data_IF_195799814230
#
_entry.id   IF_195799814230
#
_cell.length_a   1.000
_cell.length_b   1.000
_cell.length_c   1.000
_cell.angle_alpha   90.00
_cell.angle_beta   90.00
_cell.angle_gamma   90.00
#
_symmetry.space_group_name_H-M   'P 1'
#
loop_
_entity.id
_entity.type
_entity.pdbx_description
1 polymer ?
#
# COMPACT_ATOMS: atom_id res chain seq x y z
N UNK A 1 -19.09 5.67 -15.49
CA UNK A 1 -17.46 5.19 -14.79
C UNK A 1 -16.22 5.90 -14.96
N UNK A 2 -15.56 6.72 -14.74
CA UNK A 2 -14.28 6.91 -14.69
C UNK A 2 -13.79 5.63 -14.95
N UNK A 3 -12.96 5.43 -16.48
CA UNK A 3 -11.91 4.34 -16.64
C UNK A 3 -10.13 4.75 -15.98
N UNK A 4 -10.08 5.11 -14.64
CA UNK A 4 -8.89 5.94 -14.87
C UNK A 4 -8.28 4.16 -13.64
N UNK A 5 -6.84 3.92 -14.00
CA UNK A 5 -6.44 3.00 -13.10
C UNK A 5 -6.37 3.98 -11.79
N UNK A 6 -6.39 3.45 -10.65
CA UNK A 6 -5.94 3.77 -9.44
C UNK A 6 -4.49 3.54 -9.16
N UNK A 7 -3.51 4.33 -9.85
CA UNK A 7 -2.39 3.82 -9.78
C UNK A 7 -1.93 4.16 -7.85
N UNK A 8 -0.95 3.81 -7.71
CA UNK A 8 -0.53 3.59 -6.38
C UNK A 8 -0.27 4.78 -6.05
N UNK A 9 0.60 6.01 -6.67
CA UNK A 9 0.56 7.44 -6.52
C UNK A 9 -0.19 8.08 -6.30
N UNK A 10 -1.20 8.09 -7.21
CA UNK A 10 -2.72 8.72 -7.42
C UNK A 10 -2.97 8.98 -5.65
N UNK A 11 -3.45 7.41 -5.40
CA UNK A 11 -3.95 7.08 -4.17
C UNK A 11 -3.19 7.49 -3.03
N UNK A 12 -1.74 7.36 -2.64
CA UNK A 12 -1.20 8.00 -1.50
C UNK A 12 -1.08 9.73 -1.99
N UNK A 13 -1.29 10.09 -2.79
CA UNK A 13 -1.64 11.91 -3.16
C UNK A 13 -2.85 12.22 -2.46
N UNK A 14 -3.76 11.18 -3.13
CA UNK A 14 -5.02 11.36 -2.47
C UNK A 14 -5.56 11.44 -1.19
N UNK A 15 -4.69 10.22 -0.66
CA UNK A 15 -4.51 9.93 0.91
C UNK A 15 -4.00 11.17 1.94
N UNK A 16 -2.72 11.47 1.33
CA UNK A 16 -2.14 13.10 2.06
C UNK A 16 -3.14 13.90 1.92
N UNK A 17 -3.74 14.61 0.44
CA UNK A 17 -4.52 15.12 0.62
C UNK A 17 -5.75 15.41 1.36
N UNK A 18 -6.23 14.46 1.62
CA UNK A 18 -7.54 13.93 2.18
C UNK A 18 -7.16 13.92 4.17
N UNK A 19 -5.74 13.80 4.28
CA UNK A 19 -5.94 14.15 5.85
C UNK A 19 -4.83 15.74 6.27
N UNK A 20 -4.30 16.18 4.91
CA UNK A 20 -4.63 17.76 4.85
C UNK A 20 -5.51 18.42 5.22
N UNK A 21 -6.57 17.99 4.62
CA UNK A 21 -8.18 19.05 4.72
C UNK A 21 -8.59 18.51 6.10
N UNK A 22 -8.17 17.46 7.31
CA UNK A 22 -8.55 17.37 8.20
C UNK A 22 -9.60 16.10 8.22
N UNK A 23 -9.66 15.35 7.28
CA UNK A 23 -10.53 14.11 6.96
C UNK A 23 -10.19 13.20 8.48
N UNK A 24 -11.52 12.72 8.95
CA UNK A 24 -11.17 11.63 9.97
C UNK A 24 -11.38 10.23 9.52
N UNK A 25 -12.25 10.02 8.95
CA UNK A 25 -12.59 8.62 8.50
C UNK A 25 -12.41 8.89 6.52
N UNK A 26 -11.63 8.01 6.22
CA UNK A 26 -10.85 7.68 4.98
C UNK A 26 -12.11 6.42 4.44
N UNK A 27 -12.78 5.97 3.11
CA UNK A 27 -13.80 5.58 2.67
C UNK A 27 -12.03 4.45 1.49
N UNK A 28 -11.86 3.16 1.36
CA UNK A 28 -11.27 3.05 0.65
C UNK A 28 -11.93 1.60 0.28
N UNK A 29 -12.94 1.95 -1.21
CA UNK A 29 -13.83 1.26 -1.32
C UNK A 29 -12.90 0.36 -3.02
N UNK A 30 -11.78 -0.27 -2.70
CA UNK A 30 -10.59 -0.55 -4.02
C UNK A 30 -10.18 -1.39 -3.21
N UNK A 31 -8.82 -2.14 -3.87
CA UNK A 31 -8.36 -2.82 -3.23
C UNK A 31 -7.57 -4.21 -4.53
N UNK A 32 -6.32 -4.56 -4.40
CA UNK A 32 -5.46 -5.61 -5.47
C UNK A 32 -4.48 -6.69 -4.15
N UNK A 33 -4.59 -7.98 -5.07
CA UNK A 33 -3.45 -8.88 -4.31
C UNK A 33 -1.94 -8.24 -3.52
N UNK A 34 -1.69 -7.39 -4.61
CA UNK A 34 -0.49 -6.73 -4.33
C UNK A 34 -0.09 -5.51 -3.38
N UNK A 35 0.37 -6.30 -2.47
CA UNK A 35 1.41 -5.24 -1.45
C UNK A 35 2.38 -3.69 -1.84
N UNK A 36 1.90 -2.90 -1.48
CA UNK A 36 1.85 -1.42 -1.73
C UNK A 36 2.85 -0.81 -0.90
N UNK A 37 4.05 -0.67 -0.48
CA UNK A 37 5.05 0.08 0.62
C UNK A 37 4.36 1.36 0.33
N UNK A 38 4.68 1.99 -0.91
CA UNK A 38 4.39 3.49 -0.64
C UNK A 38 2.60 3.15 -0.21
N UNK A 39 1.65 2.85 -0.81
CA UNK A 39 0.24 2.98 0.16
C UNK A 39 -0.09 2.67 1.38
N UNK A 40 0.99 1.58 1.97
CA UNK A 40 0.97 1.33 3.35
C UNK A 40 1.94 2.76 3.94
N UNK A 41 3.12 3.56 3.91
CA UNK A 41 4.04 4.51 4.53
C UNK A 41 2.23 5.87 4.16
N UNK A 42 1.84 5.70 2.96
CA UNK A 42 0.90 6.89 3.08
C UNK A 42 -0.09 6.72 4.45
N UNK A 43 -0.75 5.28 4.37
CA UNK A 43 -1.98 5.17 5.44
C UNK A 43 -1.66 5.15 6.78
N UNK A 44 0.00 4.69 7.27
CA UNK A 44 0.40 4.92 8.60
C UNK A 44 0.61 6.13 8.62
N UNK A 45 1.19 7.37 7.63
CA UNK A 45 0.97 8.43 8.07
C UNK A 45 0.36 9.44 8.60
N UNK A 46 -1.07 8.33 7.68
CA UNK A 46 -2.37 9.54 7.87
C UNK A 46 -3.07 8.86 9.50
N UNK A 47 -2.83 7.45 9.67
CA UNK A 47 -3.13 7.12 10.84
C UNK A 47 -2.48 7.89 12.38
N UNK A 48 -1.63 8.06 12.16
CA UNK A 48 -0.21 8.67 12.88
C UNK A 48 -1.03 10.19 13.06
N UNK A 49 -1.60 10.80 12.31
CA UNK A 49 -2.22 11.73 11.92
C UNK A 49 -3.71 11.92 12.66
N UNK A 50 -4.11 10.61 13.02
CA UNK A 50 -5.71 10.40 13.60
C UNK A 50 -6.57 10.06 12.99
N UNK A 51 -6.55 9.76 11.47
CA UNK A 51 -7.15 9.24 10.44
C UNK A 51 -7.67 7.61 10.15
N UNK A 52 -8.66 7.82 10.44
CA UNK A 52 -9.13 5.75 10.24
C UNK A 52 -9.67 5.67 9.09
N UNK A 53 -8.40 4.63 8.26
CA UNK A 53 -8.93 4.18 7.23
C UNK A 53 -9.90 2.77 7.35
N UNK A 54 -10.65 2.74 6.21
CA UNK A 54 -11.71 1.89 5.99
C UNK A 54 -11.67 1.28 4.49
N UNK A 55 -11.77 -0.28 4.61
CA UNK A 55 -11.11 -0.94 2.93
C UNK A 55 -12.31 -1.66 2.97
N UNK A 56 -12.65 -2.06 1.82
CA UNK A 56 -13.49 -3.56 1.60
C UNK A 56 -12.71 -4.21 1.45
N UNK A 57 -12.92 -5.60 1.83
CA UNK A 57 -12.18 -6.96 1.92
C UNK A 57 -11.96 -7.50 0.79
N UNK A 58 -12.40 -7.25 -0.33
CA UNK A 58 -12.40 -7.66 -1.75
C UNK A 58 -13.99 -8.90 -1.83
N UNK A 59 -14.39 -8.75 -3.31
CA UNK A 59 -15.05 -9.60 -3.83
C UNK A 59 -14.83 -11.24 -4.19
N UNK A 60 -13.90 -12.02 -3.79
CA UNK A 60 -13.90 -13.06 -4.58
C UNK A 60 -14.02 -14.44 -3.72
N UNK A 61 -14.54 -14.38 -2.57
CA UNK A 61 -15.28 -15.25 -2.17
C UNK A 61 -14.24 -16.38 -1.47
N UNK A 62 -13.04 -15.17 -1.14
CA UNK A 62 -11.72 -16.41 -0.95
C UNK A 62 -10.76 -16.02 0.51
N UNK A 63 -9.91 -16.66 0.84
CA UNK A 63 -8.94 -16.16 2.31
C UNK A 63 -7.71 -15.25 1.44
N UNK A 64 -7.41 -14.65 0.28
CA UNK A 64 -6.83 -14.04 -0.45
C UNK A 64 -6.70 -12.54 0.56
N UNK A 65 -5.29 -12.39 0.77
CA UNK A 65 -5.16 -11.14 1.18
C UNK A 65 -5.64 -9.88 0.08
N UNK A 66 -6.23 -8.77 0.63
CA UNK A 66 -6.86 -7.56 -0.68
C UNK A 66 -5.93 -6.58 0.06
N UNK A 67 -5.39 -5.94 -0.24
CA UNK A 67 -4.58 -4.58 0.02
C UNK A 67 -5.19 -3.21 -0.29
N UNK A 68 -5.89 -1.72 0.22
CA UNK A 68 -5.03 -1.83 1.74
C UNK A 68 -5.50 -2.36 2.91
N UNK A 69 -6.77 -3.32 2.42
CA UNK A 69 -7.89 -3.79 3.78
C UNK A 69 -6.70 -4.72 4.70
N UNK A 70 -5.83 -5.09 3.92
CA UNK A 70 -5.25 -5.89 4.71
C UNK A 70 -4.02 -5.60 5.88
N UNK A 71 -4.05 -4.34 5.31
CA UNK A 71 -2.57 -3.40 6.41
C UNK A 71 -3.48 -3.46 8.05
N UNK A 72 -2.23 -3.41 8.78
CA UNK A 72 -2.80 -2.96 10.15
C UNK A 72 -3.46 -1.73 10.70
N UNK A 73 -3.58 -1.02 9.39
CA UNK A 73 -3.67 0.60 10.22
C UNK A 73 -5.09 0.81 9.25
N UNK A 74 -5.53 -0.41 8.89
CA UNK A 74 -6.83 -0.29 7.81
C UNK A 74 -7.78 -1.26 8.51
N UNK A 75 -9.02 -0.66 8.81
CA UNK A 75 -10.45 -1.35 9.06
C UNK A 75 -10.73 -2.22 7.51
N UNK A 76 -10.73 -3.37 7.75
CA UNK A 76 -11.05 -4.36 6.68
C UNK A 76 -12.87 -4.57 6.98
N UNK A 77 -13.59 -4.19 5.76
CA UNK A 77 -14.96 -4.67 5.83
C UNK A 77 -15.41 -5.77 4.85
N UNK A 78 -16.13 -7.24 5.55
CA UNK A 78 -16.53 -7.62 4.57
C UNK A 78 -18.18 -7.57 4.63
N UNK A 79 -18.59 -8.10 3.60
CA UNK A 79 -20.62 -7.89 3.08
C UNK A 79 -21.09 -9.32 3.48
N UNK A 80 -22.57 -8.85 4.11
CA UNK A 80 -23.70 -9.82 4.32
C UNK A 80 -24.92 -9.51 3.33
N UNK A 81 -25.66 -10.48 3.26
CA UNK A 81 -26.79 -10.33 2.60
C UNK A 81 -28.00 -10.03 3.46
N UNK A 82 -29.12 -9.88 2.78
CA UNK A 82 -30.18 -9.40 3.49
C UNK A 82 -30.79 -10.95 4.59
N UNK A 83 -30.86 -10.73 5.78
CA UNK A 83 -30.53 -11.47 6.89
C UNK A 83 -29.42 -12.02 7.49
N UNK A 84 -28.28 -11.24 7.57
CA UNK A 84 -26.66 -11.39 8.29
C UNK A 84 -26.11 -12.22 7.92
N UNK A 85 -26.63 -13.74 6.91
CA UNK A 85 -25.31 -14.55 6.13
C UNK A 85 -23.93 -13.58 5.39
N UNK A 86 -23.17 -14.16 5.40
CA UNK A 86 -22.13 -13.66 4.93
C UNK A 86 -22.31 -14.27 2.96
N UNK A 87 -22.25 -12.87 2.28
CA UNK A 87 -22.52 -12.69 0.92
C UNK A 87 -21.23 -13.91 0.36
N UNK A 88 -21.52 -14.27 -0.56
CA UNK A 88 -20.41 -15.54 -1.11
C UNK A 88 -19.64 -15.14 -2.13
N UNK A 89 -20.01 -13.61 -2.31
CA UNK A 89 -18.80 -13.10 -2.74
C UNK A 89 -17.94 -12.43 -1.72
N UNK A 90 -18.07 -12.17 -0.72
CA UNK A 90 -17.26 -11.79 0.32
C UNK A 90 -15.89 -12.36 0.80
N UNK A 91 -14.67 -11.56 0.67
CA UNK A 91 -13.40 -12.56 1.08
C UNK A 91 -13.91 -12.51 3.03
N UNK A 92 -12.46 -13.34 3.38
CA UNK A 92 -13.12 -13.93 4.43
C UNK A 92 -11.72 -14.10 5.24
N UNK A 93 -11.31 -14.09 6.37
CA UNK A 93 -9.78 -14.37 6.88
C UNK A 93 -9.50 -13.67 8.19
N UNK A 94 -8.61 -13.84 8.40
CA UNK A 94 -8.03 -13.17 9.50
C UNK A 94 -8.16 -11.59 9.59
N UNK A 95 -7.87 -11.04 8.23
CA UNK A 95 -7.69 -9.78 8.53
C UNK A 95 -9.11 -8.80 8.45
N UNK A 96 -10.30 -10.20 8.27
CA UNK A 96 -11.62 -9.22 8.90
C UNK A 96 -11.83 -8.88 9.83
N UNK A 97 -12.17 -7.21 10.20
CA UNK A 97 -12.34 -6.88 11.21
C UNK A 97 -14.33 -6.57 11.73
N UNK A 98 -14.47 -6.78 10.82
CA UNK A 98 -15.83 -6.44 10.95
C UNK A 98 -17.47 -6.53 9.47
N UNK A 99 -18.12 -6.99 9.36
CA UNK A 99 -19.30 -7.21 8.66
C UNK A 99 -20.06 -6.11 8.49
N UNK A 100 -20.60 -5.60 7.47
CA UNK A 100 -21.83 -4.38 6.71
C UNK A 100 -22.29 -5.13 5.86
N UNK A 101 -23.78 -4.43 5.71
CA UNK A 101 -24.49 -4.99 4.45
C UNK A 101 -23.74 -4.96 3.11
N UNK A 102 -23.69 -5.56 2.07
CA UNK A 102 -22.92 -5.45 1.00
C UNK A 102 -23.75 -5.93 -0.49
N UNK A 103 -24.95 -6.77 -0.59
CA UNK A 103 -25.51 -7.41 -1.40
C UNK A 103 -27.14 -7.19 -0.82
N UNK A 104 -27.34 -6.47 -2.63
CA UNK A 104 -28.11 -5.99 -2.80
C UNK A 104 -29.18 -4.66 -2.12
N UNK A 105 -27.56 -3.60 -1.85
CA UNK A 105 -27.89 -2.59 -1.31
C UNK A 105 -28.29 -0.94 -2.65
N UNK A 106 -29.24 -0.72 -1.83
CA UNK A 106 -29.79 0.33 -3.10
C UNK A 106 -29.14 1.57 -3.12
N UNK A 107 -28.38 2.15 -3.90
CA UNK A 107 -27.32 3.14 -3.68
C UNK A 107 -27.63 3.81 -5.00
N UNK A 108 -27.49 5.21 -4.86
CA UNK A 108 -27.36 6.31 -6.48
C UNK A 108 -26.42 5.82 -7.07
N UNK A 109 -26.74 5.71 -8.96
CA UNK A 109 -26.25 5.24 -10.08
C UNK A 109 -25.89 6.86 -10.76
N UNK A 110 -24.88 7.03 -11.82
CA UNK A 110 -24.78 8.03 -12.96
C UNK A 110 -26.08 8.14 -13.80
N UNK A 111 -26.24 9.50 -13.53
CA UNK A 111 -27.54 9.53 -14.02
C UNK A 111 -28.82 9.95 -13.75
N UNK A 112 -28.75 10.61 -12.48
CA UNK A 112 -30.38 10.54 -11.37
C UNK A 112 -31.08 8.88 -11.17
N UNK A 113 -29.98 8.50 -11.42
CA UNK A 113 -30.77 6.77 -11.20
C UNK A 113 -30.36 6.28 -9.52
N UNK A 114 -31.49 5.11 -9.04
CA UNK A 114 -30.64 4.28 -8.24
C UNK A 114 -31.45 2.79 -8.75
N UNK A 115 -30.26 1.57 -7.89
CA UNK A 115 -30.12 0.57 -8.53
C UNK A 115 -29.76 -0.74 -6.89
N UNK A 116 -29.96 -1.70 -7.09
CA UNK A 116 -29.37 -2.25 -6.52
C UNK A 116 -27.77 -3.15 -6.56
N UNK A 117 -26.94 -2.82 -5.84
CA UNK A 117 -25.91 -2.93 -6.07
C UNK A 117 -25.17 -3.71 -4.89
N UNK A 118 -23.98 -4.71 -5.24
CA UNK A 118 -23.02 -5.73 -5.06
C UNK A 118 -21.69 -5.46 -4.64
N UNK A 119 -20.88 -5.73 -3.46
CA UNK A 119 -19.44 -5.60 -2.96
C UNK A 119 -19.50 -5.39 -1.62
N UNK A 120 -18.49 -5.48 -1.15
CA UNK A 120 -18.01 -5.27 -0.29
C UNK A 120 -17.49 -3.51 -0.12
N UNK A 121 -17.27 -3.25 -1.41
CA UNK A 121 -17.39 -1.77 -1.73
C UNK A 121 -18.40 -0.94 -1.22
N UNK A 122 -19.74 -1.63 -0.80
CA UNK A 122 -20.62 -0.92 -0.44
C UNK A 122 -20.73 -1.24 0.98
N UNK A 123 -20.35 -2.13 1.57
CA UNK A 123 -19.79 -2.44 2.90
C UNK A 123 -19.01 -1.32 3.92
N UNK A 124 -18.01 -0.84 2.84
CA UNK A 124 -16.95 -0.14 3.42
C UNK A 124 -17.52 1.18 4.18
N UNK A 125 -18.56 2.01 3.40
CA UNK A 125 -18.80 3.42 3.58
C UNK A 125 -19.99 2.81 4.20
N UNK A 126 -20.55 2.18 4.64
CA UNK A 126 -21.72 1.95 6.06
C UNK A 126 -20.29 1.68 7.14
N UNK A 127 -19.53 1.46 7.16
CA UNK A 127 -18.73 1.44 8.42
C UNK A 127 -18.09 3.08 8.70
N UNK A 128 -17.76 3.42 7.50
CA UNK A 128 -16.96 4.86 7.63
C UNK A 128 -17.90 5.90 7.77
N UNK A 129 -19.26 5.09 7.51
CA UNK A 129 -20.45 6.50 8.35
C UNK A 129 -20.65 6.17 9.77
N UNK A 130 -20.81 4.94 9.92
CA UNK A 130 -20.48 4.64 11.58
C UNK A 130 -20.03 5.10 12.55
N UNK A 131 -18.16 5.27 11.79
CA UNK A 131 -16.86 5.62 13.18
C UNK A 131 -17.37 7.38 12.50
N UNK A 132 -17.94 7.91 11.07
CA UNK A 132 -17.83 9.74 11.51
C UNK A 132 -19.05 9.93 12.15
N UNK A 133 -20.17 9.03 12.30
CA UNK A 133 -21.18 9.14 13.48
C UNK A 133 -21.07 9.24 15.18
N UNK A 134 -19.90 8.52 15.04
CA UNK A 134 -18.82 8.02 16.29
C UNK A 134 -18.52 9.12 16.99
N UNK A 135 -17.77 9.81 16.30
CA UNK A 135 -16.51 10.53 16.25
C UNK A 135 -17.43 12.05 16.75
N UNK A 136 -18.31 11.86 15.60
CA UNK A 136 -19.48 13.80 15.82
C UNK A 136 -20.15 13.60 16.54
N UNK A 137 -20.47 12.59 17.57
CA UNK A 137 -20.95 12.68 18.88
C UNK A 137 -20.39 12.17 20.11
N UNK A 138 -19.13 11.83 19.65
CA UNK A 138 -18.12 12.32 20.83
C UNK A 138 -16.91 12.79 19.93
N UNK A 139 -16.93 13.83 20.04
CA UNK A 139 -15.83 14.95 19.84
C UNK A 139 -14.25 14.56 20.46
N UNK A 140 -14.34 13.84 21.30
CA UNK A 140 -13.18 13.84 22.55
C UNK A 140 -12.70 12.40 22.09
N UNK A 141 -13.33 11.55 21.83
CA UNK A 141 -13.05 10.32 21.25
C UNK A 141 -11.78 10.10 20.17
N UNK A 142 -10.51 9.51 20.86
CA UNK A 142 -9.69 9.13 20.09
C UNK A 142 -10.22 8.43 18.58
N UNK A 143 -9.18 8.25 17.24
CA UNK A 143 -9.52 6.90 16.47
C UNK A 143 -9.89 5.75 17.11
N UNK A 144 -8.77 5.88 17.84
CA UNK A 144 -8.94 4.00 18.74
C UNK A 144 -10.27 4.07 19.43
N UNK A 145 -10.65 4.86 20.09
CA UNK A 145 -11.47 4.87 20.92
C UNK A 145 -12.84 4.33 20.26
N UNK A 146 -13.20 5.40 19.18
CA UNK A 146 -13.96 5.04 18.19
C UNK A 146 -13.98 3.82 17.13
N UNK A 147 -12.89 3.47 17.28
CA UNK A 147 -13.02 1.90 16.56
C UNK A 147 -13.34 1.32 17.34
N UNK A 148 -12.78 0.84 18.60
CA UNK A 148 -13.10 0.46 19.85
C UNK A 148 -14.57 -0.09 20.37
N UNK A 149 -15.23 1.33 20.17
CA UNK A 149 -16.68 1.39 20.47
C UNK A 149 -17.74 0.93 19.64
N UNK A 150 -17.04 1.35 17.78
CA UNK A 150 -17.86 -0.13 16.73
C UNK A 150 -16.97 -1.34 16.84
N UNK A 151 -16.17 -2.01 16.91
CA UNK A 151 -16.08 -3.19 17.04
C UNK A 151 -16.94 -3.62 18.38
N UNK A 152 -16.74 -3.05 19.63
CA UNK A 152 -17.31 -3.93 20.61
C UNK A 152 -18.97 -3.72 20.82
N UNK A 153 -19.47 -3.10 19.80
CA UNK A 153 -20.82 -2.50 19.77
C UNK A 153 -21.70 -3.99 18.24
N UNK A 154 -20.83 -4.48 17.83
CA UNK A 154 -20.69 -5.17 16.75
C UNK A 154 -21.97 -6.98 17.08
N UNK A 155 -22.86 -6.66 16.36
CA UNK A 155 -23.90 -7.79 16.94
C UNK A 155 -23.06 -9.13 16.10
N UNK A 156 -22.71 -9.69 17.05
CA UNK A 156 -22.09 -11.37 17.05
C UNK A 156 -22.83 -11.74 15.95
N UNK A 157 -22.36 -12.70 15.11
CA UNK A 157 -22.38 -13.26 13.77
C UNK A 157 -21.74 -14.63 13.91
N UNK A 158 -22.31 -15.70 13.46
CA UNK A 158 -21.21 -17.08 13.48
C UNK A 158 -21.19 -17.79 14.79
N UNK A 159 -19.68 -17.90 15.19
CA UNK A 159 -18.83 -18.38 16.07
C UNK A 159 -18.73 -16.98 16.96
N UNK A 160 -18.52 -17.15 18.72
CA UNK A 160 -18.98 -16.51 19.69
C UNK A 160 -17.82 -15.57 20.11
N UNK A 161 -17.78 -13.98 19.47
CA UNK A 161 -16.82 -13.49 20.00
C UNK A 161 -16.14 -13.18 18.18
N UNK A 162 -14.76 -12.95 17.71
CA UNK A 162 -13.91 -12.84 16.67
C UNK A 162 -13.98 -14.11 15.61
N UNK A 163 -14.50 -14.03 14.68
CA UNK A 163 -14.50 -14.96 13.78
C UNK A 163 -14.06 -14.56 12.22
N UNK A 164 -13.23 -15.39 11.71
CA UNK A 164 -12.84 -15.24 10.50
C UNK A 164 -13.83 -15.08 8.99
N UNK A 165 -15.07 -15.31 9.16
CA UNK A 165 -16.24 -14.72 8.37
C UNK A 165 -16.68 -13.65 8.76
N UNK A 166 -17.40 -12.94 10.21
CA UNK A 166 -17.84 -11.69 10.27
C UNK A 166 -17.04 -11.01 10.96
N UNK A 167 -15.39 -11.21 11.61
CA UNK A 167 -14.78 -10.20 12.18
C UNK A 167 -15.38 -10.44 13.86
N UNK A 168 -15.31 -9.15 14.10
CA UNK A 168 -16.09 -8.73 15.33
C UNK A 168 -18.07 -8.68 15.41
N UNK A 169 -18.46 -9.08 14.04
CA UNK A 169 -19.79 -9.29 13.51
C UNK A 169 -20.39 -8.05 12.62
N UNK A 170 -21.42 -7.70 12.79
CA UNK A 170 -22.65 -6.79 11.61
C UNK A 170 -22.21 -5.88 12.56
N UNK A 171 -22.10 -4.88 11.69
CA UNK A 171 -22.02 -3.56 12.47
C UNK A 171 -23.66 -3.20 12.80
N UNK A 172 -23.28 -2.58 14.17
CA UNK A 172 -24.76 -2.04 15.01
C UNK A 172 -24.25 -0.80 15.88
N UNK A 173 -24.94 0.03 15.20
CA UNK A 173 -24.67 1.74 15.35
C UNK A 173 -25.22 1.70 16.64
N UNK A 174 -26.41 1.56 16.77
CA UNK A 174 -27.38 1.68 18.10
C UNK A 174 -26.57 1.17 19.67
N UNK A 175 -25.88 -0.08 19.41
CA UNK A 175 -24.99 -0.85 20.31
C UNK A 175 -23.49 -0.21 20.29
N UNK A 176 -23.04 0.53 18.98
CA UNK A 176 -21.82 1.09 19.37
C UNK A 176 -22.02 2.18 19.64
N UNK A 177 -22.86 3.17 20.10
CA UNK A 177 -23.15 4.23 20.75
C UNK A 177 -23.72 4.44 22.10
N UNK A 178 -24.26 3.15 22.67
CA UNK A 178 -24.41 2.94 24.00
C UNK A 178 -23.56 2.46 24.43
N UNK A 179 -21.74 2.33 24.19
CA UNK A 179 -20.82 1.84 24.58
C UNK A 179 -20.43 2.87 25.53
N UNK A 180 -20.22 3.13 26.59
CA UNK A 180 -19.80 3.87 27.59
C UNK A 180 -18.42 3.58 28.17
N UNK A 181 -18.43 2.39 28.54
CA UNK A 181 -17.08 1.79 28.92
C UNK A 181 -16.04 0.81 27.67
N UNK A 182 -14.87 1.12 27.14
CA UNK A 182 -14.48 0.56 26.10
C UNK A 182 -13.21 -0.59 27.05
N UNK A 183 -12.84 -1.56 26.36
CA UNK A 183 -12.29 -2.31 26.22
C UNK A 183 -11.17 -2.01 25.29
N UNK A 184 -9.75 -1.82 25.53
CA UNK A 184 -8.57 -1.94 24.69
C UNK A 184 -7.74 -2.87 25.02
N UNK A 185 -7.19 -3.09 23.64
CA UNK A 185 -6.10 -4.18 23.42
C UNK A 185 -5.42 -3.98 22.77
N UNK A 186 -4.37 -3.75 22.60
CA UNK A 186 -3.38 -3.50 21.72
C UNK A 186 -1.20 -4.32 21.72
N UNK A 187 -1.14 -4.96 20.90
CA UNK A 187 0.54 -4.96 20.97
C UNK A 187 1.18 -4.14 20.59
N UNK A 188 2.40 -3.58 20.95
CA UNK A 188 2.60 -2.38 20.94
C UNK A 188 4.66 -3.33 20.27
N UNK A 189 4.59 -4.17 20.46
CA UNK A 189 5.97 -5.11 20.40
C UNK A 189 5.97 -6.73 20.68
N UNK A 190 6.01 -7.56 19.28
CA UNK A 190 6.94 -6.91 18.15
C UNK A 190 5.51 -5.89 17.36
N UNK A 191 6.58 -4.84 16.58
CA UNK A 191 5.74 -4.08 15.10
C UNK A 191 5.75 -5.43 13.90
N UNK A 192 4.43 -4.54 13.31
CA UNK A 192 3.47 -5.55 12.36
C UNK A 192 4.79 -5.79 11.13
N UNK A 193 5.06 -6.88 10.49
CA UNK A 193 6.04 -7.22 9.77
C UNK A 193 7.27 -7.15 10.40
N UNK A 194 8.19 -7.05 11.66
CA UNK A 194 9.42 -6.65 11.74
C UNK A 194 9.69 -8.45 11.73
N UNK A 195 10.88 -8.40 11.76
CA UNK A 195 11.56 -9.91 11.93
C UNK A 195 12.14 -10.03 13.06
N UNK A 196 12.76 -11.66 13.51
CA UNK A 196 13.08 -11.83 14.50
C UNK A 196 14.38 -13.40 14.03
N UNK A 197 15.29 -13.03 14.32
CA UNK A 197 16.23 -14.72 14.90
C UNK A 197 16.14 -15.19 15.97
N UNK A 198 15.77 -14.52 17.41
CA UNK A 198 15.95 -14.73 18.80
C UNK A 198 14.56 -15.97 19.11
N UNK A 199 15.26 -16.80 20.02
CA UNK A 199 14.64 -18.09 20.47
C UNK A 199 13.12 -17.46 21.12
N UNK A 200 13.64 -16.29 22.39
CA UNK A 200 12.46 -15.86 22.93
C UNK A 200 11.87 -14.42 22.61
N UNK A 201 10.45 -14.01 22.26
CA UNK A 201 9.85 -13.04 21.90
C UNK A 201 9.53 -11.97 22.90
N UNK A 202 9.88 -11.29 23.47
CA UNK A 202 8.62 -10.40 24.58
C UNK A 202 7.65 -9.75 23.94
N UNK A 203 6.36 -9.96 24.15
CA UNK A 203 5.39 -9.42 23.94
C UNK A 203 4.95 -8.19 24.72
N UNK A 204 5.02 -6.87 24.41
CA UNK A 204 4.53 -5.81 25.16
C UNK A 204 3.30 -4.83 24.12
N UNK A 205 2.82 -4.49 25.08
CA UNK A 205 1.41 -3.50 25.08
C UNK A 205 0.03 -4.05 25.93
N UNK A 206 -0.97 -3.53 25.19
CA UNK A 206 -2.18 -2.97 26.69
C UNK A 206 -3.01 -3.73 26.32
N UNK A 207 -4.02 -4.27 27.66
CA UNK A 207 -4.96 -5.13 27.81
C UNK A 207 -5.81 -4.91 28.96
N UNK A 208 -6.76 -3.92 28.28
CA UNK A 208 -7.64 -3.27 29.74
C UNK A 208 -8.82 -3.30 29.37
N UNK A 209 -9.77 -3.49 30.82
CA UNK A 209 -11.69 -3.72 30.52
C UNK A 209 -12.25 -3.25 31.38
N UNK A 210 -12.78 -2.26 32.07
CA UNK A 210 -13.98 -2.66 33.20
C UNK A 210 -14.34 -3.38 33.12
N UNK A 211 -14.51 -4.33 31.99
CA UNK A 211 -15.25 -5.91 31.93
C UNK A 211 -14.24 -6.75 31.93
N UNK A 212 -13.22 -6.94 31.92
CA UNK A 212 -12.46 -7.70 31.82
C UNK A 212 -12.57 -9.00 32.49
N UNK A 213 -12.53 -10.30 31.66
CA UNK A 213 -12.52 -11.66 31.97
C UNK A 213 -10.89 -11.99 31.93
N UNK A 214 -10.39 -12.15 30.87
CA UNK A 214 -9.34 -12.56 30.35
C UNK A 214 -8.30 -11.91 29.10
N UNK A 215 -7.10 -11.82 29.05
CA UNK A 215 -7.02 -11.98 27.92
C UNK A 215 -5.77 -13.25 27.39
N UNK A 216 -5.93 -13.55 26.09
CA UNK A 216 -4.98 -14.57 25.60
C UNK A 216 -4.08 -14.15 24.42
N UNK A 217 -2.61 -14.83 24.26
CA UNK A 217 -1.97 -14.98 23.36
C UNK A 217 -1.91 -15.76 22.69
N UNK A 218 -2.20 -15.81 21.37
CA UNK A 218 -1.77 -16.90 20.40
C UNK A 218 -1.30 -16.53 19.36
N UNK A 219 -0.35 -18.14 18.74
CA UNK A 219 -0.03 -17.30 17.51
C UNK A 219 -0.20 -18.53 16.06
N UNK A 220 -0.59 -18.45 14.91
CA UNK A 220 -0.69 -18.77 13.90
C UNK A 220 0.23 -18.91 12.71
N UNK A 221 0.38 -19.86 11.98
CA UNK A 221 1.24 -20.00 11.14
C UNK A 221 0.51 -19.36 9.72
N UNK A 222 1.14 -18.77 9.22
CA UNK A 222 1.27 -17.42 7.79
C UNK A 222 0.35 -16.20 8.18
N UNK A 223 0.39 -15.53 6.67
CA UNK A 223 -0.66 -14.28 7.40
C UNK A 223 -1.93 -14.25 7.78
N UNK A 224 -1.99 -15.79 7.27
CA UNK A 224 -3.75 -15.31 7.26
C UNK A 224 -4.23 -16.68 8.07
N UNK A 225 -3.44 -17.41 9.30
CA UNK A 225 -4.17 -18.67 9.72
C UNK A 225 -5.58 -18.81 10.46
N UNK A 226 -6.25 -19.94 9.94
CA UNK A 226 -7.35 -20.33 10.53
C UNK A 226 -7.25 -20.79 11.98
N UNK A 227 -6.05 -21.02 11.99
CA UNK A 227 -6.16 -21.62 13.62
C UNK A 227 -4.58 -21.36 14.38
N UNK A 228 -4.85 -21.41 15.66
CA UNK A 228 -3.95 -20.72 16.45
C UNK A 228 -3.94 -21.89 17.60
N UNK A 229 -2.07 -21.46 17.93
CA UNK A 229 -1.85 -22.11 19.03
C UNK A 229 -2.11 -21.23 20.62
N UNK A 230 -2.18 -21.26 21.10
CA UNK A 230 -2.27 -20.78 22.94
C UNK A 230 -0.97 -20.16 23.01
N UNK A 231 -0.29 -19.22 23.28
CA UNK A 231 1.02 -19.28 24.35
C UNK A 231 0.92 -18.90 25.54
N UNK A 232 -0.26 -18.05 26.29
CA UNK A 232 -0.43 -17.88 27.42
C UNK A 232 -2.32 -17.24 27.70
N UNK A 233 -2.70 -17.68 28.36
CA UNK A 233 -3.84 -17.04 29.16
C UNK A 233 -3.77 -16.52 30.73
N UNK A 234 -3.85 -15.07 30.95
CA UNK A 234 -4.27 -14.28 31.76
C UNK A 234 -4.69 -13.95 32.61
N UNK A 235 -5.91 -14.49 33.53
CA UNK A 235 -7.26 -14.04 33.83
C UNK A 235 -7.21 -12.91 35.03
N UNK A 236 -8.44 -11.68 34.68
CA UNK A 236 -8.36 -10.90 35.95
C UNK A 236 -7.42 -9.93 35.98
N UNK A 237 -6.43 -9.58 35.11
CA UNK A 237 -5.12 -9.13 35.32
C UNK A 237 -4.94 -7.21 34.19
N UNK A 238 -5.41 -6.48 34.19
CA UNK A 238 -4.95 -5.60 33.46
C UNK A 238 -3.70 -5.17 32.59
N UNK A 239 -3.58 -4.90 32.03
CA UNK A 239 -1.61 -4.54 31.79
C UNK A 239 -1.64 -3.51 30.57
N UNK A 240 -1.48 -2.63 31.08
CA UNK A 240 -1.17 -1.53 30.41
C UNK A 240 0.09 -1.00 29.90
N UNK A 241 1.00 -0.57 28.51
CA UNK A 241 2.34 -0.37 27.86
C UNK A 241 3.33 -1.14 28.99
N UNK A 242 2.89 -2.58 29.36
CA UNK A 242 3.88 -3.72 29.65
C UNK A 242 3.45 -5.55 29.08
N UNK A 243 4.70 -5.94 29.22
CA UNK A 243 5.04 -7.45 29.08
C UNK A 243 3.34 -8.00 29.18
N UNK A 244 2.94 -8.15 28.07
CA UNK A 244 1.75 -9.49 28.07
C UNK A 244 1.72 -10.40 28.20
N UNK A 245 3.39 -11.13 27.35
CA UNK A 245 3.80 -12.16 27.64
C UNK A 245 5.01 -12.41 26.99
N UNK A 246 5.54 -13.71 27.02
CA UNK A 246 6.71 -14.36 25.95
C UNK A 246 6.57 -15.25 25.27
N UNK A 247 6.66 -15.29 24.34
CA UNK A 247 6.78 -16.17 23.22
C UNK A 247 7.69 -17.00 23.23
N UNK A 248 7.87 -18.37 23.68
CA UNK A 248 9.09 -19.50 23.13
C UNK A 248 8.72 -19.57 21.53
N UNK A 249 9.85 -19.41 20.64
CA UNK A 249 10.19 -19.71 19.12
C UNK A 249 11.31 -20.87 19.15
N UNK A 250 11.71 -21.15 19.63
CA UNK A 250 12.87 -22.32 19.60
C UNK A 250 12.04 -23.46 18.97
N UNK A 251 12.78 -23.65 17.63
CA UNK A 251 12.18 -25.22 16.36
C UNK A 251 11.11 -24.63 16.03
N UNK A 252 10.43 -23.21 16.08
CA UNK A 252 9.43 -22.97 14.83
C UNK A 252 10.37 -23.03 13.28
N UNK A 253 9.39 -23.15 12.38
CA UNK A 253 9.87 -23.05 10.86
C UNK A 253 10.57 -21.77 10.79
N UNK A 254 11.52 -21.50 10.24
CA UNK A 254 11.58 -19.83 9.13
C UNK A 254 10.06 -19.38 8.11
N UNK A 255 9.20 -18.66 8.87
CA UNK A 255 8.15 -18.45 8.15
C UNK A 255 7.55 -17.36 8.36
N UNK A 256 6.56 -16.38 8.26
CA UNK A 256 5.67 -15.34 8.78
C UNK A 256 4.55 -16.19 9.63
N UNK A 257 4.49 -15.66 11.14
CA UNK A 257 3.42 -15.98 11.63
C UNK A 257 2.74 -14.59 12.25
N UNK A 258 1.17 -15.14 12.80
CA UNK A 258 0.14 -14.10 13.30
C UNK A 258 0.37 -13.96 14.36
N UNK A 259 0.63 -13.28 15.54
CA UNK A 259 0.45 -12.78 16.51
C UNK A 259 -0.88 -12.75 16.85
N UNK A 260 -1.74 -13.08 17.83
CA UNK A 260 -3.25 -12.52 17.88
C UNK A 260 -3.26 -12.61 19.34
N UNK A 261 -3.46 -11.37 19.83
CA UNK A 261 -3.72 -10.61 21.35
C UNK A 261 -5.70 -10.41 21.26
N UNK A 262 -6.25 -11.56 21.81
CA UNK A 262 -7.49 -11.42 21.85
C UNK A 262 -7.94 -11.41 23.98
N UNK A 263 -8.90 -10.14 24.20
CA UNK A 263 -9.65 -9.27 25.18
C UNK A 263 -10.40 -9.91 25.56
N UNK A 264 -11.19 -11.19 26.22
CA UNK A 264 -12.44 -11.24 26.61
C UNK A 264 -13.21 -10.48 27.47
N UNK A 265 -14.49 -10.00 27.63
CA UNK A 265 -15.23 -9.42 28.53
C UNK A 265 -16.52 -9.90 28.42
N UNK A 266 -16.87 -9.58 30.09
CA UNK A 266 -18.47 -9.79 30.76
C UNK A 266 -19.21 -9.20 30.28
N UNK A 267 -20.48 -9.58 28.83
CA UNK A 267 -21.29 -9.05 28.56
C UNK A 267 -21.08 -8.46 26.85
N UNK A 268 -19.97 -8.07 26.58
CA UNK A 268 -19.27 -7.61 25.56
C UNK A 268 -18.80 -8.83 24.52
N UNK A 269 -18.23 -8.22 23.44
CA UNK A 269 -17.61 -9.51 22.29
C UNK A 269 -16.22 -9.03 22.55
N UNK A 270 -15.59 -10.10 22.50
CA UNK A 270 -13.82 -10.28 22.49
C UNK A 270 -13.54 -8.93 21.64
N UNK A 271 -12.04 -8.11 21.86
CA UNK A 271 -11.15 -7.68 21.48
C UNK A 271 -10.24 -8.51 20.92
N UNK A 272 -9.86 -8.29 19.58
CA UNK A 272 -9.20 -8.84 19.42
C UNK A 272 -7.88 -8.25 18.25
N UNK A 273 -6.82 -8.08 18.58
CA UNK A 273 -5.69 -7.67 18.02
C UNK A 273 -4.68 -8.65 17.19
N UNK A 274 -3.88 -8.20 15.81
CA UNK A 274 -2.86 -9.26 15.57
C UNK A 274 -1.69 -8.08 14.82
N UNK A 275 -0.60 -9.01 14.78
CA UNK A 275 0.19 -8.45 14.76
C UNK A 275 1.34 -10.00 13.54
N UNK A 276 1.96 -9.38 12.71
CA UNK A 276 2.92 -10.61 11.54
C UNK A 276 4.18 -10.22 12.31
N UNK A 277 4.56 -11.39 12.62
CA UNK A 277 6.05 -11.70 12.85
C UNK A 277 6.73 -12.27 12.21
N UNK A 278 7.69 -11.89 11.16
CA UNK A 278 8.66 -13.33 10.46
C UNK A 278 9.48 -13.50 11.29
N UNK A 279 10.01 -14.89 11.11
CA UNK A 279 10.51 -15.55 12.21
C UNK A 279 11.88 -16.01 11.00
N UNK A 280 12.87 -15.69 10.76
CA UNK A 280 13.96 -16.48 10.03
C UNK A 280 15.17 -16.27 11.15
N UNK A 281 16.01 -17.44 10.48
CA UNK A 281 16.96 -17.71 11.17
C UNK A 281 18.61 -17.64 10.38
N UNK A 282 17.90 -17.44 9.21
CA UNK A 282 18.74 -17.70 7.90
C UNK A 282 19.01 -16.05 7.59
N UNK A 283 20.47 -15.93 6.93
CA UNK A 283 21.01 -14.62 6.77
C UNK A 283 20.70 -14.70 4.96
N UNK A 284 20.00 -13.28 4.31
CA UNK A 284 19.60 -13.53 2.83
C UNK A 284 20.70 -13.61 2.18
N UNK A 285 20.31 -14.31 1.26
CA UNK A 285 21.16 -15.00 -0.17
C UNK A 285 20.95 -14.40 -1.21
N UNK A 286 21.47 -13.88 -2.22
CA UNK A 286 21.58 -13.21 -3.78
C UNK A 286 21.27 -14.49 -4.62
N UNK A 287 19.55 -14.72 -4.76
CA UNK A 287 19.30 -15.11 -5.97
C UNK A 287 20.19 -15.35 -7.54
N UNK A 288 19.95 -13.85 -8.11
CA UNK A 288 20.15 -13.51 -9.31
C UNK A 288 21.00 -12.30 -9.10
N UNK A 289 22.01 -11.67 -10.50
CA UNK A 289 22.39 -10.80 -10.34
C UNK A 289 22.67 -10.06 -11.79
N UNK A 290 22.03 -9.59 -12.81
CA UNK A 290 22.13 -8.99 -13.43
C UNK A 290 22.87 -7.38 -13.73
N UNK A 291 23.29 -7.20 -14.66
CA UNK A 291 23.71 -5.72 -14.82
C UNK A 291 23.65 -5.60 -16.58
N UNK A 292 22.81 -4.27 -16.46
CA UNK A 292 22.22 -4.06 -17.83
C UNK A 292 23.29 -2.72 -18.12
N UNK A 293 23.50 -2.12 -19.13
CA UNK A 293 23.82 -0.57 -19.86
C UNK A 293 22.75 -0.15 -20.49
N UNK A 294 23.02 0.86 -19.97
CA UNK A 294 22.05 1.41 -20.71
C UNK A 294 22.02 3.09 -20.56
N UNK A 295 21.72 4.15 -21.48
CA UNK A 295 21.82 5.82 -21.77
C UNK A 295 21.25 6.24 -20.83
N UNK A 296 21.36 7.87 -20.70
CA UNK A 296 20.78 8.08 -19.09
C UNK A 296 20.82 9.55 -19.87
N UNK A 297 20.31 10.26 -20.74
CA UNK A 297 20.35 11.30 -21.51
C UNK A 297 21.51 11.05 -22.42
N UNK A 298 22.45 12.12 -22.53
CA UNK A 298 24.30 11.89 -23.42
C UNK A 298 24.65 10.77 -22.46
N UNK A 299 24.52 10.19 -21.51
CA UNK A 299 25.54 9.92 -20.17
C UNK A 299 25.64 8.63 -20.04
N UNK A 300 26.45 8.02 -20.44
CA UNK A 300 26.38 6.40 -19.90
C UNK A 300 25.98 5.88 -18.63
N UNK A 301 24.82 4.96 -18.56
CA UNK A 301 24.48 4.40 -16.71
C UNK A 301 24.90 2.81 -16.97
N UNK A 302 24.67 2.33 -15.74
CA UNK A 302 24.05 1.01 -15.46
C UNK A 302 23.39 0.27 -14.43
N UNK A 303 22.19 -0.34 -15.26
CA UNK A 303 21.46 -0.45 -14.10
C UNK A 303 21.53 -2.05 -13.50
N UNK A 304 21.69 -2.50 -12.34
CA UNK A 304 21.96 -3.49 -11.43
C UNK A 304 21.10 -4.09 -10.59
N UNK A 305 20.29 -5.35 -11.55
CA UNK A 305 19.22 -5.72 -11.06
C UNK A 305 20.03 -7.03 -10.28
N UNK A 306 18.58 -7.54 -8.82
CA UNK A 306 19.25 -8.80 -8.14
C UNK A 306 17.76 -8.96 -7.73
N UNK A 307 17.67 -10.00 -7.22
CA UNK A 307 16.68 -10.48 -6.54
C UNK A 307 17.54 -11.25 -5.28
N UNK A 308 16.83 -11.10 -3.72
CA UNK A 308 16.52 -12.21 -2.34
C UNK A 308 15.77 -13.24 -2.82
N UNK A 309 16.27 -14.37 -1.87
CA UNK A 309 15.44 -15.21 -1.26
C UNK A 309 14.29 -14.70 -0.47
N UNK A 310 14.95 -13.76 0.48
CA UNK A 310 14.62 -12.88 1.89
C UNK A 310 13.51 -11.56 1.34
N UNK A 311 12.68 -10.59 1.82
CA UNK A 311 12.35 -9.93 1.66
C UNK A 311 13.72 -9.08 2.31
N UNK A 312 14.39 -7.91 1.92
CA UNK A 312 15.65 -7.30 2.24
C UNK A 312 16.05 -5.77 2.24
N UNK A 313 16.36 -5.55 2.60
CA UNK A 313 16.95 -4.17 2.36
C UNK A 313 18.39 -4.15 2.10
N UNK A 314 18.81 -3.43 0.73
CA UNK A 314 19.45 -3.93 0.56
C UNK A 314 20.26 -2.54 0.08
N UNK A 315 21.91 -2.60 0.38
CA UNK A 315 23.01 -1.42 0.41
C UNK A 315 23.93 -1.67 -0.79
N UNK A 316 23.91 -1.20 -2.03
CA UNK A 316 24.93 -1.23 -2.86
C UNK A 316 26.46 0.14 -2.51
N UNK A 317 27.19 -1.26 -1.65
CA UNK A 317 28.40 0.08 -1.98
C UNK A 317 29.33 -0.01 -3.59
N UNK A 318 30.03 1.24 -3.33
CA UNK A 318 30.80 1.37 -5.47
C UNK A 318 31.40 2.33 -5.27
N UNK A 319 32.84 2.19 -5.67
CA UNK A 319 33.79 2.73 -5.99
C UNK A 319 34.63 2.98 -7.36
N UNK A 320 35.42 3.67 -7.67
CA UNK A 320 36.22 3.80 -8.63
C UNK A 320 36.96 2.49 -8.33
N UNK A 321 37.33 2.25 -10.55
CA UNK A 321 38.32 0.61 -10.28
C UNK A 321 39.70 1.04 -10.06
N UNK A 322 40.11 0.33 -8.76
CA UNK A 322 40.96 0.39 -7.98
C UNK A 322 41.33 1.18 -6.89
N UNK A 323 40.71 1.96 -6.64
CA UNK A 323 40.44 2.20 -5.27
C UNK A 323 40.78 1.81 -4.06
N UNK A 324 41.01 2.33 -2.97
CA UNK A 324 40.80 1.17 -2.02
C UNK A 324 39.61 0.80 -0.90
N UNK A 325 38.85 1.65 -0.75
CA UNK A 325 37.71 2.36 -0.01
C UNK A 325 36.34 2.25 -0.61
N UNK A 326 35.29 1.57 -0.55
CA UNK A 326 34.12 2.23 -0.33
C UNK A 326 33.56 3.11 -0.02
N UNK A 327 33.81 4.10 -0.46
CA UNK A 327 33.05 5.49 0.07
C UNK A 327 31.84 5.42 -0.35
N UNK A 328 31.01 5.44 -1.33
CA UNK A 328 29.61 5.46 -1.44
C UNK A 328 29.00 4.58 -1.96
N UNK A 329 27.84 4.70 -1.41
CA UNK A 329 26.45 3.76 -1.32
C UNK A 329 25.51 4.40 -1.91
N UNK A 330 24.39 3.32 -2.15
CA UNK A 330 22.72 3.57 -2.46
C UNK A 330 22.13 2.37 -1.74
N UNK A 331 21.18 2.63 -0.75
CA UNK A 331 20.70 2.42 -0.06
C UNK A 331 19.11 1.97 -0.86
N UNK A 332 17.84 0.63 -0.91
CA UNK A 332 17.27 0.33 -1.09
C UNK A 332 15.82 0.77 -0.44
N UNK A 333 14.91 1.25 -0.72
CA UNK A 333 13.74 2.60 0.32
C UNK A 333 13.24 1.81 1.05
N UNK A 334 12.83 0.33 0.94
CA UNK A 334 11.92 -0.66 1.41
C UNK A 334 12.59 -2.41 1.18
N UNK A 335 11.68 -2.78 1.86
CA UNK A 335 12.24 -4.48 2.30
C UNK A 335 11.37 -5.22 0.74
N UNK A 336 12.24 -5.59 0.32
CA UNK A 336 11.86 -6.24 -0.74
C UNK A 336 12.67 -7.26 -1.69
N UNK A 337 12.44 -7.84 -2.65
CA UNK A 337 12.72 -9.48 -2.67
C UNK A 337 13.95 -8.98 -4.28
N UNK A 338 13.04 -7.63 -5.01
CA UNK A 338 13.54 -7.52 -6.62
C UNK A 338 14.18 -6.23 -6.04
N UNK A 339 15.64 -5.83 -6.26
CA UNK A 339 16.15 -4.67 -6.56
C UNK A 339 16.55 -3.74 -7.67
N UNK A 340 16.75 -2.40 -7.56
CA UNK A 340 17.05 -2.06 -8.96
C UNK A 340 18.04 -0.99 -8.73
N UNK A 341 19.17 -0.76 -8.46
CA UNK A 341 20.11 0.24 -8.28
C UNK A 341 20.75 0.96 -9.93
N UNK A 342 20.40 1.87 -10.01
CA UNK A 342 21.06 2.71 -11.10
C UNK A 342 22.89 3.18 -10.79
N UNK A 343 23.42 2.97 -11.44
CA UNK A 343 25.01 3.70 -11.10
C UNK A 343 25.29 4.48 -12.82
N UNK A 344 25.36 5.55 -12.91
CA UNK A 344 25.49 6.91 -13.56
C UNK A 344 26.91 7.33 -13.81
N UNK A 345 27.25 8.30 -14.11
CA UNK A 345 28.18 9.44 -14.47
C UNK A 345 28.13 10.84 -13.53
N UNK A 346 26.81 10.79 -13.28
CA UNK A 346 26.36 11.53 -12.18
C UNK A 346 26.72 11.18 -10.71
N UNK A 347 26.63 10.36 -10.21
CA UNK A 347 27.49 9.72 -9.30
C UNK A 347 28.60 9.32 -9.32
N UNK A 348 29.54 8.38 -9.73
CA UNK A 348 30.76 8.44 -10.25
C UNK A 348 31.55 8.05 -11.46
N UNK A 349 32.77 9.02 -11.63
CA UNK A 349 33.57 8.78 -12.83
C UNK A 349 34.67 7.71 -13.18
N UNK A 350 34.37 6.78 -14.12
CA UNK A 350 35.46 5.50 -14.52
C UNK A 350 34.71 4.44 -14.65
N UNK A 351 35.46 3.40 -14.42
CA UNK A 351 34.80 1.92 -14.64
C UNK A 351 34.92 2.35 -12.91
N UNK A 352 33.73 1.22 -12.24
CA UNK A 352 33.08 0.98 -10.92
C UNK A 352 33.42 -0.58 -10.74
N UNK A 353 33.82 -0.43 -9.52
CA UNK A 353 33.64 -1.81 -8.38
C UNK A 353 32.75 -1.70 -7.36
N UNK A 354 31.79 -3.04 -7.09
CA UNK A 354 30.93 -2.58 -6.05
C UNK A 354 30.93 -3.88 -5.32
N UNK A 355 30.11 -4.00 -4.60
CA UNK A 355 29.41 -5.20 -3.75
C UNK A 355 27.98 -4.92 -3.13
N UNK A 356 27.01 -6.02 -2.73
CA UNK A 356 25.86 -5.63 -1.93
C UNK A 356 26.45 -6.31 -0.64
N UNK A 357 25.22 -5.50 0.14
CA UNK A 357 24.82 -5.74 1.66
C UNK A 357 23.57 -6.28 1.32
N UNK A 358 23.09 -7.25 2.06
CA UNK A 358 21.67 -7.49 1.84
C UNK A 358 20.95 -7.44 4.06
N UNK A 359 20.25 -6.91 4.08
CA UNK A 359 19.89 -7.29 5.61
C UNK A 359 18.50 -7.76 5.25
N UNK A 360 18.18 -8.80 5.88
CA UNK A 360 16.60 -9.04 6.69
C UNK A 360 15.96 -8.70 7.76
N UNK A 361 14.44 -8.72 7.45
CA UNK A 361 13.93 -8.19 8.65
C UNK A 361 14.11 -8.51 10.25
N UNK A 362 14.46 -9.37 10.04
CA UNK A 362 15.08 -10.25 11.84
C UNK A 362 16.94 -9.25 11.82
N UNK A 363 17.13 -8.73 10.85
CA UNK A 363 18.87 -7.91 11.26
C UNK A 363 19.79 -9.19 11.03
N UNK A 364 19.90 -10.20 10.23
CA UNK A 364 20.82 -10.56 9.89
C UNK A 364 20.95 -9.98 8.33
N UNK A 365 22.37 -10.24 8.19
CA UNK A 365 23.34 -9.73 6.83
C UNK A 365 24.00 -10.62 6.37
N UNK A 366 23.91 -10.73 5.11
CA UNK A 366 24.76 -11.03 3.73
C UNK A 366 25.65 -10.45 3.18
N UNK A 367 27.00 -10.00 2.82
CA UNK A 367 27.95 -9.42 2.02
C UNK A 367 27.93 -10.07 0.89
N UNK A 368 27.69 -10.01 -0.42
CA UNK A 368 28.07 -10.08 -2.02
C UNK A 368 28.75 -9.50 -2.20
N UNK A 369 30.50 -9.86 -2.42
CA UNK A 369 32.00 -8.93 -2.35
C UNK A 369 32.46 -10.19 -3.76
N UNK A 370 31.45 -10.89 -4.23
CA UNK A 370 32.04 -11.74 -5.24
C UNK A 370 32.96 -12.39 -4.53
N UNK A 371 33.27 -12.89 -3.93
CA UNK A 371 34.78 -13.61 -2.95
C UNK A 371 36.42 -12.49 -2.85
N UNK A 372 35.80 -11.30 -2.54
CA UNK A 372 36.41 -10.36 -2.81
C UNK A 372 36.67 -10.01 -3.81
N UNK A 373 36.63 -10.11 -5.18
CA UNK A 373 36.80 -9.64 -6.22
C UNK A 373 36.23 -8.74 -6.44
N UNK A 374 34.80 -8.37 -5.98
CA UNK A 374 34.20 -7.27 -6.69
C UNK A 374 33.14 -7.45 -7.75
N UNK A 375 32.15 -6.86 -8.05
CA UNK A 375 31.72 -7.01 -9.28
C UNK A 375 32.07 -5.47 -10.05
N UNK A 376 32.22 -5.62 -11.36
CA UNK A 376 32.82 -4.47 -12.11
C UNK A 376 31.84 -4.33 -13.34
N UNK A 377 31.70 -2.71 -13.22
CA UNK A 377 30.99 -1.79 -13.94
C UNK A 377 31.90 -1.19 -14.99
N UNK A 378 31.57 -1.14 -16.66
CA UNK A 378 31.85 -0.09 -17.33
C UNK A 378 31.21 0.83 -17.80
N UNK A 379 31.39 2.01 -16.91
CA UNK A 379 30.67 3.62 -17.16
C UNK A 379 31.03 4.03 -18.33
N UNK A 380 32.61 3.33 -18.69
CA UNK A 380 33.06 4.44 -19.91
C UNK A 380 33.34 3.81 -21.23
N UNK A 381 32.14 2.94 -21.90
CA UNK A 381 32.47 2.06 -23.17
C UNK A 381 31.14 2.89 -23.64
N UNK A 382 31.84 3.47 -24.63
CA UNK A 382 30.49 3.91 -25.82
C UNK A 382 29.87 2.62 -26.30
N UNK A 383 28.42 3.36 -26.74
CA UNK A 383 27.89 2.30 -27.24
C UNK A 383 27.85 2.58 -28.82
N UNK A 384 27.73 1.21 -29.71
CA UNK A 384 27.64 1.23 -31.05
C UNK A 384 26.39 2.01 -30.90
N UNK A 385 26.52 3.56 -32.00
CA UNK A 385 25.62 4.63 -32.06
C UNK A 385 25.29 3.78 -33.50
N UNK A 386 25.47 2.75 -33.86
CA UNK A 386 24.94 1.89 -35.18
C UNK A 386 23.24 2.33 -34.95
N UNK A 387 22.40 2.87 -35.37
CA UNK A 387 21.22 2.63 -35.95
C UNK A 387 20.47 3.31 -34.87
N UNK A 388 20.84 4.41 -33.93
CA UNK A 388 19.84 5.19 -32.92
C UNK A 388 20.42 6.73 -33.78
N UNK A 389 19.33 7.03 -34.39
CA UNK A 389 18.61 8.29 -35.02
C UNK A 389 18.31 9.38 -33.84
N UNK A 390 19.89 10.03 -33.54
CA UNK A 390 19.18 11.35 -32.50
C UNK A 390 18.11 12.14 -33.46
N UNK A 391 17.08 12.56 -32.61
CA UNK A 391 15.86 12.77 -32.53
C UNK A 391 16.35 14.28 -33.02
N UNK A 392 16.26 14.57 -34.25
CA UNK A 392 17.10 16.50 -34.43
C UNK A 392 15.59 17.36 -34.07
N UNK A 393 14.77 16.86 -34.11
CA UNK A 393 13.70 17.82 -34.16
C UNK A 393 12.38 17.42 -33.21
N UNK A 394 12.39 18.11 -31.85
CA UNK A 394 10.92 17.80 -30.99
C UNK A 394 9.90 18.76 -31.68
N UNK A 395 8.58 18.50 -31.60
CA UNK A 395 7.98 19.11 -31.90
C UNK A 395 7.82 19.87 -30.95
N UNK A 396 8.47 21.48 -30.68
CA UNK A 396 8.74 22.59 -30.10
C UNK A 396 7.70 22.64 -28.94
N UNK A 397 6.48 22.59 -29.20
CA UNK A 397 5.21 23.06 -28.67
C UNK A 397 4.86 22.13 -27.50
N UNK A 398 4.52 22.41 -26.06
CA UNK A 398 3.93 21.50 -24.82
C UNK A 398 2.58 21.26 -25.13
N UNK A 399 1.49 20.55 -25.30
CA UNK A 399 0.19 20.25 -25.71
C UNK A 399 -0.25 19.04 -26.06
N UNK A 400 -1.50 19.48 -26.70
CA UNK A 400 -2.38 18.35 -27.56
C UNK A 400 -2.03 18.33 -29.03
N UNK A 401 -1.10 17.60 -29.57
CA UNK A 401 -1.53 17.62 -31.11
C UNK A 401 -2.65 16.52 -31.36
N UNK A 402 -3.54 16.65 -32.64
CA UNK A 402 -4.37 15.85 -33.19
C UNK A 402 -3.74 15.18 -34.36
N UNK A 403 -4.30 13.40 -34.02
CA UNK A 403 -3.55 12.19 -34.80
C UNK A 403 -3.79 12.45 -35.95
N UNK A 404 -4.07 13.48 -36.49
CA UNK A 404 -4.08 13.11 -38.02
C UNK A 404 -4.11 15.33 -38.74
N UNK A 405 -3.46 14.89 -39.83
CA UNK A 405 -3.19 16.26 -40.16
C UNK A 405 -4.10 16.25 -41.80
N UNK A 406 -4.07 17.42 -42.68
CA UNK A 406 -5.10 17.72 -43.43
C UNK A 406 -4.74 19.30 -44.29
N UNK A 407 -4.62 18.76 -45.51
CA UNK A 407 -4.80 20.08 -46.33
C UNK A 407 -5.72 20.93 -46.16
N UNK A 408 -5.63 21.95 -45.49
CA UNK A 408 -6.94 22.97 -45.13
C UNK A 408 -6.98 23.99 -46.10
N UNK A 409 -6.13 24.46 -46.83
CA UNK A 409 -6.20 25.21 -47.09
C UNK A 409 -5.93 24.71 -48.71
N UNK A 410 -5.84 23.70 -49.22
CA UNK A 410 -5.38 23.06 -50.07
C UNK A 410 -4.15 23.56 -51.21
N UNK A 411 -2.71 23.68 -50.78
CA UNK A 411 -1.69 24.17 -50.91
C UNK A 411 -1.01 23.10 -51.26
N UNK A 412 -1.06 21.76 -50.65
CA UNK A 412 0.00 20.60 -50.93
C UNK A 412 0.71 20.29 -49.92
N UNK A 413 0.38 21.06 -49.10
CA UNK A 413 0.78 21.29 -47.15
C UNK A 413 0.17 20.64 -46.47
N UNK A 414 0.51 19.70 -45.79
CA UNK A 414 -0.77 19.34 -44.67
C UNK A 414 -0.72 20.17 -43.48
N UNK A 415 -1.26 20.56 -43.01
CA UNK A 415 -1.50 21.29 -41.60
C UNK A 415 -1.90 20.27 -40.56
N UNK A 416 -1.37 20.93 -39.70
CA UNK A 416 -1.59 19.85 -38.12
C UNK A 416 -2.66 20.91 -37.12
N UNK A 417 -3.10 20.02 -36.14
CA UNK A 417 -4.62 20.95 -35.28
C UNK A 417 -3.33 20.60 -33.77
N UNK A 418 -3.85 21.78 -33.38
CA UNK A 418 -2.74 21.75 -32.21
C UNK A 418 -3.21 22.49 -30.81
N UNK A 419 -3.20 21.98 -29.70
CA UNK A 419 -3.67 23.19 -28.42
C UNK A 419 -2.33 22.78 -27.04
N UNK A 420 -2.04 24.46 -27.70
CA UNK A 420 -0.47 24.78 -26.77
C UNK A 420 -1.37 24.71 -25.09
N UNK A 421 -0.39 23.79 -24.13
CA UNK A 421 -0.27 24.05 -22.91
C UNK A 421 -0.08 25.35 -22.30
N UNK A 422 -1.04 26.12 -21.46
CA UNK A 422 -0.58 27.37 -20.68
C UNK A 422 -0.48 26.68 -19.09
N UNK A 423 0.67 26.99 -18.88
CA UNK A 423 1.30 27.37 -17.59
C UNK A 423 1.44 25.98 -16.81
N UNK A 424 1.69 24.87 -18.00
CA UNK A 424 1.58 23.37 -17.83
C UNK A 424 0.52 21.98 -17.25
N UNK A 425 -0.80 22.97 -17.30
CA UNK A 425 -1.76 22.79 -17.01
C UNK A 425 -2.94 22.79 -17.53
N UNK A 426 -3.17 24.05 -18.14
CA UNK A 426 -4.54 24.29 -19.19
C UNK A 426 -4.04 24.05 -20.78
N UNK A 427 -5.45 23.63 -21.36
CA UNK A 427 -5.58 23.81 -22.46
C UNK A 427 -5.48 24.75 -23.01
N UNK A 428 -4.89 25.62 -23.62
CA UNK A 428 -4.89 26.50 -24.37
C UNK A 428 -5.74 26.48 -25.96
N UNK A 429 -6.48 27.74 -26.44
CA UNK A 429 -6.88 27.92 -27.94
C UNK A 429 -6.33 26.62 -28.58
N UNK A 430 -7.42 26.03 -29.40
CA UNK A 430 -6.90 25.22 -30.82
C UNK A 430 -6.44 26.17 -32.06
N UNK A 431 -5.25 25.80 -32.63
CA UNK A 431 -4.47 27.02 -33.46
C UNK A 431 -4.45 25.22 -34.76
N UNK A 432 -4.28 26.06 -36.06
CA UNK A 432 -3.83 25.14 -36.78
C UNK A 432 -2.58 25.66 -37.25
N UNK A 433 -1.68 24.52 -37.76
CA UNK A 433 -0.46 25.16 -37.86
C UNK A 433 0.09 24.37 -39.16
N UNK A 434 1.39 24.60 -39.94
CA UNK A 434 2.08 23.98 -40.78
C UNK A 434 4.05 24.58 -40.87
N UNK A 435 4.22 23.06 -41.30
CA UNK A 435 5.69 23.15 -41.03
C UNK A 435 5.65 23.50 -42.57
N UNK A 436 6.76 24.59 -42.51
CA UNK A 436 7.43 24.97 -43.94
C UNK A 436 8.86 25.75 -43.91
N UNK A 437 9.11 25.32 -44.72
CA UNK A 437 10.91 25.23 -44.85
C UNK A 437 11.94 25.42 -43.59
N UNK A 438 11.09 24.61 -42.68
CA UNK A 438 12.12 24.18 -41.66
C UNK A 438 11.46 25.04 -40.19
N UNK A 439 10.37 25.84 -40.57
CA UNK A 439 9.45 26.43 -39.59
C UNK A 439 8.29 26.37 -39.30
N UNK A 440 7.88 25.91 -38.30
CA UNK A 440 6.61 25.50 -37.49
C UNK A 440 5.77 27.07 -37.78
N UNK A 441 4.79 27.07 -38.73
CA UNK A 441 3.84 28.19 -38.77
C UNK A 441 2.25 27.62 -38.34
N UNK A 442 1.75 29.08 -37.37
CA UNK A 442 0.45 29.05 -36.83
C UNK A 442 -0.28 29.92 -37.81
N UNK A 443 -1.04 29.54 -38.26
CA UNK A 443 -2.02 30.45 -38.72
C UNK A 443 -3.02 31.58 -37.71
N UNK A 444 -2.65 32.50 -37.63
CA UNK A 444 -3.27 33.68 -36.02
C UNK A 444 -4.72 33.88 -36.65
N UNK A 445 -5.27 33.29 -37.41
CA UNK A 445 -6.68 33.42 -37.56
C UNK A 445 -7.83 32.25 -37.20
N UNK A 446 -6.84 31.11 -36.54
CA UNK A 446 -7.30 29.84 -36.00
C UNK A 446 -7.45 29.35 -34.74
N UNK A 447 -7.51 30.92 -34.10
CA UNK A 447 -7.22 29.90 -32.43
C UNK A 447 -8.48 30.43 -32.17
N UNK A 448 -9.66 29.70 -31.61
CA UNK A 448 -10.77 29.37 -30.84
C UNK A 448 -10.69 29.08 -29.62
N UNK A 449 -11.53 29.18 -28.59
CA UNK A 449 -11.84 28.68 -27.68
C UNK A 449 -12.21 27.36 -27.45
N UNK A 450 -11.52 26.05 -27.70
CA UNK A 450 -12.32 24.94 -27.75
C UNK A 450 -10.92 23.13 -27.26
N UNK A 451 -11.79 22.55 -26.33
CA UNK A 451 -11.00 21.65 -25.84
C UNK A 451 -10.51 20.73 -26.33
N UNK A 452 -9.45 19.60 -26.40
CA UNK A 452 -9.20 18.99 -27.80
C UNK A 452 -10.30 17.41 -27.70
N UNK A 453 -11.46 17.53 -26.77
CA UNK A 453 -12.43 16.24 -26.60
C UNK A 453 -13.26 16.71 -27.64
N UNK A 454 -13.45 18.00 -28.11
CA UNK A 454 -14.96 19.06 -28.87
C UNK A 454 -15.00 18.50 -30.01
N UNK A 455 -13.26 17.67 -31.02
CA UNK A 455 -13.26 17.89 -32.18
C UNK A 455 -13.30 16.82 -32.74
N UNK A 456 -13.56 15.26 -32.54
CA UNK A 456 -14.04 14.40 -32.92
C UNK A 456 -14.87 13.76 -33.83
#
# INVERSE_FOLDING_TARGET
>A
TASGYLEEDDVAEAILYAVANGCRVVNMSFGDAAFSYLLRDAIQYGASQGVLFVASAGNSGTAALNYPAAFDETVSVGATESGGGLAGFSNYGSTIDLVAPGSAVFAPEIGDAYGPQNGTSFSAPVVCAALGLLLSRNPEYSPEQALGALLAGCRDLGFFGWDPFYGHGLVDLFQSLSISEQGFADIDAPASGSGTAAELVSITGSAFSPHLQSYQLSYGVGENPLTTTLISEVFATQVFRDTLGRWEITGLPDTVYTLELRLRQHGLSDIVQRRHLYIDHTPPQLADLDTTRLLIGPNHGSLIRFRSDDLTLATLFFRPLGESDFSLSKNSRYFQREHNFLISREDISGDVEFYIELANSAGLTTRFDNGGAYYRLRLNAGYPVANILELREAFPFSGYLMPFSSDFNADQTPEFVFSELIDGEQFGPIRIGEFRAGQFRFDPLTAFPAIPRDAG
#
